data_IF_302426173435
#
_entry.id   IF_302426173435
#
_cell.length_a   1.000
_cell.length_b   1.000
_cell.length_c   1.000
_cell.angle_alpha   90.00
_cell.angle_beta   90.00
_cell.angle_gamma   90.00
#
_symmetry.space_group_name_H-M   'P 1'
#
loop_
_entity.id
_entity.type
_entity.pdbx_description
1 polymer ?
#
# COMPACT_ATOMS: atom_id res chain seq x y z
N UNK A 1 -10.75 -28.30 -65.51
CA UNK A 1 -10.92 -26.53 -65.66
C UNK A 1 -11.54 -26.39 -64.37
N UNK A 2 -11.88 -25.61 -63.63
CA UNK A 2 -12.61 -25.23 -62.92
C UNK A 2 -13.49 -24.22 -63.08
N UNK A 3 -14.62 -24.11 -62.72
CA UNK A 3 -15.23 -22.81 -63.57
C UNK A 3 -15.13 -21.61 -61.94
N UNK A 4 -14.99 -20.26 -62.95
CA UNK A 4 -14.78 -19.47 -61.97
C UNK A 4 -15.70 -18.90 -60.79
N UNK A 5 -16.74 -19.07 -61.35
CA UNK A 5 -17.97 -19.41 -60.51
C UNK A 5 -17.94 -20.08 -59.12
N UNK A 6 -17.05 -21.58 -59.24
CA UNK A 6 -17.09 -22.50 -58.13
C UNK A 6 -16.03 -22.24 -57.44
N UNK A 7 -15.25 -21.57 -57.81
CA UNK A 7 -14.02 -21.07 -57.38
C UNK A 7 -14.14 -19.87 -56.21
N UNK A 8 -14.87 -19.14 -56.55
CA UNK A 8 -15.15 -17.68 -56.09
C UNK A 8 -15.97 -18.84 -54.66
N UNK A 9 -17.34 -19.51 -54.86
CA UNK A 9 -17.82 -19.89 -53.87
C UNK A 9 -17.35 -21.13 -52.75
N UNK A 10 -16.02 -21.93 -53.26
CA UNK A 10 -15.00 -22.23 -52.75
C UNK A 10 -14.58 -20.97 -51.55
N UNK A 11 -13.70 -19.72 -52.06
CA UNK A 11 -13.15 -19.08 -51.46
C UNK A 11 -14.12 -18.23 -50.38
N UNK A 12 -15.03 -18.04 -50.80
CA UNK A 12 -16.01 -17.43 -49.39
C UNK A 12 -16.11 -18.39 -48.69
N UNK A 13 -16.68 -19.72 -49.22
CA UNK A 13 -16.66 -20.68 -47.91
C UNK A 13 -15.45 -21.06 -47.39
N UNK A 14 -14.23 -21.00 -47.52
CA UNK A 14 -12.80 -20.90 -46.97
C UNK A 14 -12.64 -19.49 -45.85
N UNK A 15 -13.16 -18.43 -46.55
CA UNK A 15 -12.96 -17.39 -45.64
C UNK A 15 -14.21 -17.63 -44.45
N UNK A 16 -14.89 -17.75 -44.73
CA UNK A 16 -16.33 -17.98 -43.65
C UNK A 16 -15.86 -18.55 -42.66
N UNK A 17 -15.33 -20.15 -43.16
CA UNK A 17 -15.22 -20.99 -42.00
C UNK A 17 -14.04 -20.45 -41.14
N UNK A 18 -12.83 -19.85 -42.04
CA UNK A 18 -11.88 -19.23 -41.35
C UNK A 18 -12.31 -18.04 -40.17
N UNK A 19 -13.14 -17.40 -40.65
CA UNK A 19 -13.93 -16.45 -39.84
C UNK A 19 -14.52 -16.94 -38.56
N UNK A 20 -15.35 -18.35 -38.76
CA UNK A 20 -15.94 -18.77 -37.72
C UNK A 20 -14.92 -20.08 -36.73
N UNK A 21 -13.77 -19.98 -37.20
CA UNK A 21 -12.72 -20.75 -36.47
C UNK A 21 -11.82 -19.44 -35.52
N UNK A 22 -11.84 -18.21 -36.09
CA UNK A 22 -11.44 -17.06 -35.24
C UNK A 22 -12.05 -16.94 -34.34
N UNK A 23 -13.51 -16.93 -34.85
CA UNK A 23 -14.19 -16.19 -33.23
C UNK A 23 -15.07 -16.99 -32.64
N UNK A 24 -14.84 -18.56 -32.69
CA UNK A 24 -15.06 -19.66 -31.91
C UNK A 24 -14.02 -20.56 -31.56
N UNK A 25 -12.72 -20.96 -32.36
CA UNK A 25 -12.00 -21.44 -32.18
C UNK A 25 -10.81 -21.23 -31.31
N UNK A 26 -10.29 -19.88 -31.00
CA UNK A 26 -9.93 -19.69 -29.30
C UNK A 26 -10.34 -19.98 -28.45
N UNK A 27 -9.83 -20.91 -27.86
CA UNK A 27 -10.18 -21.53 -26.17
C UNK A 27 -9.86 -19.98 -25.79
N UNK A 28 -10.66 -19.19 -25.65
CA UNK A 28 -10.20 -17.80 -24.08
C UNK A 28 -9.70 -19.35 -23.06
N UNK A 29 -8.88 -19.47 -23.21
CA UNK A 29 -8.48 -20.03 -22.16
C UNK A 29 -8.04 -19.64 -20.85
N UNK A 30 -8.84 -19.78 -19.79
CA UNK A 30 -9.66 -19.53 -19.19
C UNK A 30 -8.43 -19.88 -18.35
N UNK A 31 -6.93 -19.74 -18.34
CA UNK A 31 -5.54 -20.04 -17.09
C UNK A 31 -5.83 -21.25 -16.00
N UNK A 32 -6.15 -22.03 -15.74
CA UNK A 32 -6.09 -22.88 -14.63
C UNK A 32 -6.05 -21.72 -13.60
N UNK A 33 -7.10 -21.09 -12.96
CA UNK A 33 -7.20 -20.72 -11.02
C UNK A 33 -6.05 -21.44 -10.78
N UNK A 34 -4.73 -21.06 -10.21
CA UNK A 34 -3.98 -21.50 -9.24
C UNK A 34 -4.19 -21.60 -7.98
N UNK A 35 -4.86 -22.81 -7.49
CA UNK A 35 -5.28 -22.77 -6.09
C UNK A 35 -5.08 -22.15 -4.83
N UNK A 36 -3.87 -21.82 -5.14
CA UNK A 36 -2.71 -20.53 -4.33
C UNK A 36 -3.03 -19.16 -4.43
N UNK A 37 -3.86 -19.02 -5.53
CA UNK A 37 -3.79 -17.57 -6.19
C UNK A 37 -5.57 -17.11 -5.44
N UNK A 38 -5.61 -15.67 -4.82
CA UNK A 38 -6.68 -15.09 -4.34
C UNK A 38 -7.19 -14.71 -5.95
N UNK A 39 -8.01 -14.05 -6.10
CA UNK A 39 -8.91 -13.51 -7.28
C UNK A 39 -9.72 -12.03 -6.28
N UNK A 40 -9.41 -11.30 -6.53
CA UNK A 40 -10.51 -10.12 -6.15
C UNK A 40 -11.10 -8.86 -7.25
N UNK A 41 -11.53 -8.70 -7.40
CA UNK A 41 -11.96 -7.42 -8.86
C UNK A 41 -11.68 -6.05 -7.78
N UNK A 42 -10.79 -5.54 -8.47
CA UNK A 42 -11.11 -4.10 -7.77
C UNK A 42 -11.89 -3.26 -8.73
N UNK A 43 -12.76 -2.30 -8.06
CA UNK A 43 -13.93 -1.45 -8.95
C UNK A 43 -13.35 -0.60 -10.01
N UNK A 44 -12.19 -0.15 -9.34
CA UNK A 44 -11.46 1.34 -10.05
C UNK A 44 -10.37 1.02 -9.72
N UNK A 45 -9.58 1.67 -10.54
CA UNK A 45 -7.97 2.06 -11.03
C UNK A 45 -7.12 2.79 -9.68
N UNK A 46 -6.73 2.21 -8.42
CA UNK A 46 -6.19 3.55 -7.60
C UNK A 46 -5.39 4.70 -8.43
N UNK A 47 -5.45 5.69 -8.20
CA UNK A 47 -4.45 6.93 -8.81
C UNK A 47 -3.16 7.10 -7.82
N UNK A 48 -2.97 6.25 -6.64
CA UNK A 48 -1.86 6.03 -6.18
C UNK A 48 -1.51 5.57 -5.31
N UNK A 49 -0.51 4.54 -4.92
CA UNK A 49 -0.18 3.87 -3.42
C UNK A 49 0.20 4.80 -2.62
N UNK A 50 0.53 5.97 -2.55
CA UNK A 50 1.88 6.86 -1.72
C UNK A 50 0.90 6.92 -0.82
N UNK A 51 1.08 6.40 0.69
CA UNK A 51 -0.19 6.37 1.80
C UNK A 51 -0.49 8.29 2.24
N UNK A 52 0.17 8.99 1.88
CA UNK A 52 0.58 10.28 2.12
C UNK A 52 -0.49 11.26 0.92
N UNK A 53 -0.56 10.26 -0.21
CA UNK A 53 -1.62 11.17 -1.14
C UNK A 53 -3.13 10.69 -1.43
N UNK A 54 -3.20 9.09 -1.18
CA UNK A 54 -4.11 8.33 -1.16
C UNK A 54 -5.36 9.05 -0.31
N UNK A 55 -6.77 8.85 -1.03
CA UNK A 55 -7.91 9.48 -0.46
C UNK A 55 -9.06 8.75 -0.57
N UNK A 56 -9.32 7.40 -1.39
CA UNK A 56 -10.12 6.63 -2.04
C UNK A 56 -10.00 5.24 -1.38
N UNK A 57 -11.15 4.64 -0.99
CA UNK A 57 -11.66 3.35 -0.91
C UNK A 57 -10.66 1.99 -1.59
N UNK A 58 -10.01 1.72 -3.22
CA UNK A 58 -9.86 1.16 -3.86
C UNK A 58 -8.09 1.20 -3.44
N UNK A 59 -7.74 2.58 -3.48
CA UNK A 59 -6.31 2.63 -2.51
C UNK A 59 -6.17 2.31 -1.47
N UNK A 60 -6.87 2.93 -0.69
CA UNK A 60 -6.94 2.01 1.20
C UNK A 60 -6.94 0.61 0.66
N UNK A 61 -7.89 -0.11 0.03
CA UNK A 61 -8.22 -1.55 -0.20
C UNK A 61 -6.32 -2.46 -0.19
N UNK A 62 -6.34 -1.57 -1.04
CA UNK A 62 -4.64 -1.93 -1.76
C UNK A 62 -3.57 -2.19 -1.11
N UNK A 63 -3.58 -0.58 -0.11
CA UNK A 63 -2.54 -0.76 1.37
C UNK A 63 -2.70 -1.09 2.00
N UNK A 64 -3.79 -1.70 2.25
CA UNK A 64 -3.98 -2.92 3.35
C UNK A 64 -3.00 -4.23 3.24
N UNK A 65 -2.87 -4.31 2.07
CA UNK A 65 -2.08 -5.60 1.73
C UNK A 65 -0.89 -5.34 1.83
N UNK A 66 -0.36 -4.42 1.34
CA UNK A 66 1.19 -3.61 0.94
C UNK A 66 1.83 -2.91 2.07
N UNK A 67 1.07 -2.52 3.14
CA UNK A 67 1.53 -1.98 4.18
C UNK A 67 0.54 -2.15 5.56
N UNK A 68 1.58 -1.95 6.93
CA UNK A 68 1.29 -2.31 7.80
C UNK A 68 2.02 -1.28 9.18
N UNK A 69 1.32 -0.62 9.52
CA UNK A 69 1.66 0.54 10.56
C UNK A 69 2.02 0.24 12.19
N UNK A 70 2.10 1.40 12.94
CA UNK A 70 2.83 0.74 14.29
C UNK A 70 1.52 -0.14 14.81
N UNK A 71 0.49 -0.23 14.95
CA UNK A 71 -0.88 -0.94 15.23
C UNK A 71 -1.45 -1.29 13.84
N UNK A 72 -2.42 -1.98 14.41
CA UNK A 72 -3.15 -2.73 13.81
C UNK A 72 -4.87 -2.77 13.66
N UNK A 73 -6.15 -2.87 13.56
CA UNK A 73 -7.11 -3.23 14.16
C UNK A 73 -7.26 -4.47 14.30
N UNK A 74 -7.97 -5.32 15.47
CA UNK A 74 -8.32 -6.60 15.22
C UNK A 74 -9.92 -6.85 14.91
N UNK A 75 -10.15 -7.97 14.90
CA UNK A 75 -11.95 -8.15 14.65
C UNK A 75 -12.79 -7.10 15.25
N UNK A 76 -12.37 -6.97 16.49
CA UNK A 76 -13.30 -6.32 17.34
C UNK A 76 -13.27 -5.07 17.34
N UNK A 77 -12.06 -4.60 16.32
CA UNK A 77 -12.17 -2.80 15.98
C UNK A 77 -11.04 -2.62 17.08
N UNK A 78 -10.46 -2.94 17.82
CA UNK A 78 -9.49 -2.73 18.90
C UNK A 78 -7.98 -2.28 18.11
N UNK A 79 -7.54 -1.54 18.68
CA UNK A 79 -5.99 -1.49 18.48
C UNK A 79 -4.71 -2.70 19.14
N UNK A 80 -4.36 -3.51 17.72
CA UNK A 80 -3.29 -4.54 18.79
C UNK A 80 -2.05 -4.16 18.14
N UNK A 81 -0.87 -4.62 18.95
CA UNK A 81 0.70 -4.59 18.42
C UNK A 81 0.77 -5.42 16.90
N UNK A 82 1.06 -4.49 16.05
CA UNK A 82 1.81 -5.04 14.26
C UNK A 82 3.45 -4.48 14.43
N UNK A 83 3.89 -3.42 13.83
CA UNK A 83 5.23 -3.35 13.60
C UNK A 83 6.03 -2.58 15.60
N UNK A 84 4.64 -2.03 16.11
CA UNK A 84 5.41 -1.46 17.47
C UNK A 84 4.95 -3.28 18.13
N UNK A 85 5.92 -3.61 18.44
CA UNK A 85 5.49 -4.70 20.01
C UNK A 85 5.01 -4.71 21.27
N UNK A 86 4.94 -2.88 21.84
CA UNK A 86 4.66 -2.35 22.68
C UNK A 86 4.69 -0.76 22.73
N UNK A 87 3.99 -0.41 23.43
CA UNK A 87 3.74 1.47 23.65
C UNK A 87 3.58 1.52 25.81
N UNK A 88 4.34 2.60 25.50
CA UNK A 88 3.92 3.31 27.02
C UNK A 88 3.46 4.78 26.82
N UNK A 89 2.86 5.05 27.66
CA UNK A 89 1.36 5.95 27.40
C UNK A 89 1.33 7.12 28.88
N UNK A 90 1.98 8.45 28.47
CA UNK A 90 1.86 8.90 29.73
C UNK A 90 0.83 9.50 30.75
N UNK A 91 0.99 9.60 32.06
CA UNK A 91 -0.33 9.74 32.79
C UNK A 91 -0.96 10.94 32.32
N UNK A 92 -0.60 12.14 31.59
CA UNK A 92 -1.35 13.08 31.07
C UNK A 92 -1.95 12.50 29.58
N UNK A 93 -1.41 11.55 29.01
CA UNK A 93 -2.45 10.91 27.94
C UNK A 93 -1.60 11.77 26.17
N UNK A 94 -0.98 12.75 26.60
CA UNK A 94 -0.20 13.66 25.71
C UNK A 94 1.05 12.60 25.03
N UNK A 95 2.00 12.12 26.04
CA UNK A 95 3.25 11.13 24.94
C UNK A 95 2.87 9.74 25.15
N UNK A 96 3.31 9.03 23.98
CA UNK A 96 3.27 7.60 23.49
C UNK A 96 4.81 7.34 23.48
N UNK A 97 5.30 6.31 24.13
CA UNK A 97 7.00 5.67 23.77
C UNK A 97 6.30 4.53 22.84
N UNK A 98 6.68 4.13 21.22
CA UNK A 98 6.29 3.08 20.92
C UNK A 98 7.84 2.41 20.81
N UNK A 99 7.47 1.22 21.01
CA UNK A 99 8.83 0.29 20.89
C UNK A 99 8.86 -0.78 19.65
N UNK A 100 9.49 -0.11 18.85
CA UNK A 100 9.25 -1.84 17.33
C UNK A 100 10.14 -2.58 17.55
N UNK A 101 9.48 -3.75 16.93
CA UNK A 101 10.10 -5.34 16.47
C UNK A 101 11.61 -5.16 16.33
N UNK A 102 12.38 -6.40 16.36
CA UNK A 102 14.05 -5.99 15.96
C UNK A 102 13.44 -6.76 14.35
N UNK A 103 14.44 -6.62 13.84
CA UNK A 103 14.82 -6.54 12.36
C UNK A 103 13.86 -6.42 11.78
N UNK A 104 12.97 -5.30 11.53
CA UNK A 104 11.65 -4.98 10.68
C UNK A 104 12.50 -4.38 9.38
N UNK A 105 11.62 -5.08 8.14
CA UNK A 105 12.75 -4.78 6.89
C UNK A 105 11.20 -4.61 5.71
N UNK A 106 12.18 -3.48 4.78
CA UNK A 106 11.26 -3.16 3.98
C UNK A 106 10.64 -4.52 3.27
N UNK A 107 10.10 -4.84 2.16
CA UNK A 107 10.15 -5.49 0.95
C UNK A 107 11.22 -5.90 0.17
N UNK A 108 12.13 -4.83 -0.21
CA UNK A 108 13.73 -4.86 -0.98
C UNK A 108 14.17 -5.31 0.21
N UNK A 109 14.20 -5.62 1.36
CA UNK A 109 15.10 -6.46 2.31
C UNK A 109 16.21 -5.17 3.25
N UNK A 110 15.64 -4.19 2.63
CA UNK A 110 16.50 -2.85 3.73
C UNK A 110 15.78 -2.89 5.20
N UNK A 111 16.88 -2.34 6.15
CA UNK A 111 16.30 -1.96 7.25
C UNK A 111 15.04 -0.95 7.58
N UNK A 112 14.05 -1.32 8.57
CA UNK A 112 12.97 -0.43 8.18
C UNK A 112 12.98 -0.39 9.78
N UNK A 113 12.64 1.76 10.38
CA UNK A 113 13.24 1.76 11.45
C UNK A 113 12.40 2.81 12.08
N UNK A 114 12.03 3.22 13.11
CA UNK A 114 11.31 4.78 13.92
C UNK A 114 11.77 5.94 12.94
N UNK A 115 12.76 6.06 11.98
CA UNK A 115 13.13 7.10 11.04
C UNK A 115 12.31 7.45 10.50
N UNK A 116 11.52 6.18 9.53
CA UNK A 116 10.41 5.94 8.51
C UNK A 116 9.35 6.55 8.65
N UNK A 117 8.68 6.16 9.81
CA UNK A 117 7.59 6.76 10.63
C UNK A 117 7.85 8.41 10.58
N UNK A 118 9.05 8.77 11.53
CA UNK A 118 9.35 10.19 11.87
C UNK A 118 8.97 11.20 10.10
N UNK A 119 10.06 10.32 9.51
CA UNK A 119 10.01 10.81 7.90
C UNK A 119 8.89 11.05 7.39
N UNK A 120 7.63 9.84 7.56
CA UNK A 120 6.36 9.67 6.94
C UNK A 120 5.91 10.60 7.46
N UNK A 121 5.57 10.50 8.77
CA UNK A 121 4.17 11.39 9.20
C UNK A 121 4.80 13.03 9.16
N UNK A 122 6.22 13.68 9.08
CA UNK A 122 6.62 14.95 8.94
C UNK A 122 6.44 14.68 7.33
N UNK A 123 6.35 14.08 6.26
CA UNK A 123 5.85 14.11 5.06
C UNK A 123 4.75 14.30 4.81
N UNK A 124 3.78 13.79 5.66
CA UNK A 124 2.10 13.81 5.38
C UNK A 124 1.85 14.98 5.39
N UNK A 125 2.96 15.93 6.89
CA UNK A 125 2.13 17.63 7.05
C UNK A 125 2.96 18.02 6.39
N UNK A 126 3.66 18.22 5.37
CA UNK A 126 4.76 19.22 4.80
C UNK A 126 3.45 19.53 3.76
N UNK A 127 3.69 20.67 3.75
CA UNK A 127 2.55 21.70 2.63
C UNK A 127 3.12 21.67 1.47
N UNK A 128 4.35 21.09 0.93
CA UNK A 128 4.48 20.96 -0.19
C UNK A 128 4.27 19.96 -1.32
N UNK A 129 4.18 18.66 -0.11
CA UNK A 129 3.35 17.60 -0.05
C UNK A 129 1.86 17.18 -0.89
N UNK A 130 1.43 18.91 -0.40
CA UNK A 130 -0.08 18.87 -0.50
C UNK A 130 -0.90 17.66 -0.47
N UNK A 131 -0.83 16.45 0.81
CA UNK A 131 -1.36 15.80 1.13
C UNK A 131 -2.81 16.26 1.28
N UNK A 132 -3.64 15.77 0.68
CA UNK A 132 -5.49 16.05 1.78
C UNK A 132 -5.71 15.64 2.64
N UNK A 133 -5.30 14.23 3.34
CA UNK A 133 -5.45 13.42 4.40
C UNK A 133 -4.39 14.55 5.67
N UNK A 134 -3.54 15.51 5.26
CA UNK A 134 -2.40 15.85 6.58
C UNK A 134 -3.30 16.21 7.54
N UNK A 135 -4.76 16.58 7.66
CA UNK A 135 -5.44 17.22 8.69
C UNK A 135 -5.38 15.84 9.48
N UNK A 136 -5.39 14.73 9.73
CA UNK A 136 -5.50 13.46 10.42
C UNK A 136 -4.70 13.10 11.62
N UNK A 137 -3.13 13.75 10.90
CA UNK A 137 -2.20 13.89 11.76
C UNK A 137 -2.03 15.36 12.83
N UNK A 138 -3.02 16.49 12.32
CA UNK A 138 -3.26 17.71 13.66
C UNK A 138 -3.25 17.37 15.02
N UNK A 139 -3.47 15.88 15.21
CA UNK A 139 -3.29 15.62 16.50
C UNK A 139 -1.70 15.43 17.29
N UNK A 140 -0.96 15.71 16.50
CA UNK A 140 0.41 15.66 17.08
C UNK A 140 0.30 17.20 17.04
N UNK A 141 1.42 17.41 18.18
CA UNK A 141 1.97 18.63 19.06
C UNK A 141 2.32 19.35 17.54
N UNK A 142 2.34 21.00 17.59
CA UNK A 142 2.67 21.52 16.43
C UNK A 142 2.42 20.53 14.78
N UNK A 143 1.45 19.58 14.70
CA UNK A 143 1.21 18.91 13.66
C UNK A 143 0.29 20.23 12.58
N UNK A 144 -0.78 21.09 12.40
CA UNK A 144 -1.67 21.65 12.23
C UNK A 144 -0.19 22.79 11.93
N UNK A 145 -0.01 23.41 12.92
CA UNK A 145 1.22 24.86 12.49
C UNK A 145 2.10 24.33 11.67
N UNK A 146 2.89 23.14 11.37
CA UNK A 146 3.73 22.84 10.41
C UNK A 146 3.22 23.06 9.22
N UNK A 147 1.67 22.43 8.98
CA UNK A 147 1.40 21.89 8.34
C UNK A 147 0.50 23.57 7.48
N UNK A 148 0.32 24.00 8.35
CA UNK A 148 0.25 26.07 7.85
C UNK A 148 1.23 26.45 7.63
N UNK A 149 2.34 26.22 7.59
CA UNK A 149 3.83 26.79 7.64
C UNK A 149 3.89 27.84 8.83
N UNK A 150 3.75 28.01 9.73
CA UNK A 150 3.65 28.56 11.12
C UNK A 150 4.73 27.64 11.93
N UNK A 151 4.94 27.09 11.75
CA UNK A 151 6.06 25.77 12.41
C UNK A 151 7.03 25.10 11.45
N UNK A 152 8.14 24.92 12.12
CA UNK A 152 9.37 23.85 11.41
C UNK A 152 9.29 22.42 11.69
N UNK A 153 9.04 21.19 10.88
CA UNK A 153 9.31 20.04 10.83
C UNK A 153 9.82 19.29 12.37
N UNK A 154 10.78 19.79 12.69
CA UNK A 154 11.46 19.61 14.08
C UNK A 154 10.93 19.96 14.86
N UNK A 155 10.10 20.59 15.15
CA UNK A 155 9.01 21.40 15.81
C UNK A 155 7.70 20.05 16.12
N UNK A 156 7.31 19.36 14.98
CA UNK A 156 6.28 18.11 15.25
C UNK A 156 6.22 17.50 16.07
N UNK A 157 5.40 17.05 16.95
CA UNK A 157 5.30 15.81 18.17
C UNK A 157 5.82 14.12 18.00
N UNK A 158 6.54 14.10 16.69
CA UNK A 158 7.26 12.74 16.58
C UNK A 158 8.51 12.85 16.39
N UNK A 159 9.68 11.77 17.17
CA UNK A 159 10.66 11.82 16.67
C UNK A 159 11.42 10.35 17.30
N UNK A 160 11.80 10.13 16.07
CA UNK A 160 12.85 8.56 16.23
C UNK A 160 14.15 8.96 17.17
N UNK A 161 14.12 8.34 18.68
CA UNK A 161 15.10 8.50 19.42
C UNK A 161 16.25 7.38 18.92
N UNK A 162 16.49 6.67 18.65
CA UNK A 162 16.86 5.11 18.04
C UNK A 162 16.18 4.89 17.28
N UNK A 163 16.78 3.57 16.20
CA UNK A 163 15.79 2.45 15.32
C UNK A 163 15.43 2.02 15.89
N UNK A 164 14.68 1.81 16.88
CA UNK A 164 13.58 0.91 17.40
C UNK A 164 12.49 1.71 18.20
N UNK A 165 12.65 2.89 18.38
CA UNK A 165 12.08 3.65 19.23
C UNK A 165 11.39 5.29 18.88
N UNK A 166 10.56 5.42 19.03
CA UNK A 166 9.58 6.89 18.32
C UNK A 166 8.74 6.53 19.30
N UNK A 167 9.41 8.44 19.60
CA UNK A 167 8.61 8.78 20.02
C UNK A 167 7.55 10.12 19.81
N UNK A 168 6.29 9.90 20.34
CA UNK A 168 5.14 11.00 19.82
C UNK A 168 4.33 11.76 20.82
N UNK A 169 4.36 13.41 20.58
CA UNK A 169 3.76 13.96 21.61
C UNK A 169 2.81 14.61 20.95
N UNK A 170 1.57 14.10 21.19
CA UNK A 170 0.39 15.11 20.99
C UNK A 170 -0.17 16.61 21.56
N UNK A 171 -1.11 17.10 21.04
CA UNK A 171 -0.89 18.87 21.24
C UNK A 171 -2.62 18.47 22.23
N UNK A 172 -2.96 17.75 22.12
CA UNK A 172 -4.19 17.16 23.39
C UNK A 172 -4.01 15.75 23.21
N UNK A 173 -4.66 15.60 25.01
CA UNK A 173 -4.90 13.84 25.00
C UNK A 173 -6.27 13.53 24.68
N UNK A 174 -6.02 12.23 23.35
CA UNK A 174 -6.52 11.62 22.74
C UNK A 174 -6.75 10.38 22.43
N UNK A 175 -7.92 10.23 23.11
CA UNK A 175 -8.40 8.87 23.28
C UNK A 175 -8.18 7.43 22.37
N UNK A 176 -8.63 7.97 20.99
CA UNK A 176 -8.62 7.06 19.84
C UNK A 176 -7.76 7.29 18.90
N UNK A 177 -6.32 7.87 20.05
CA UNK A 177 -5.32 8.24 18.81
C UNK A 177 -4.41 6.71 18.59
N UNK A 178 -4.85 5.57 19.38
CA UNK A 178 -3.94 4.24 18.81
C UNK A 178 -4.89 3.88 17.40
N UNK A 179 -6.24 4.09 17.76
CA UNK A 179 -6.87 3.87 16.38
C UNK A 179 -6.96 4.56 14.72
N UNK A 180 -6.29 5.59 15.36
CA UNK A 180 -6.08 6.93 13.78
C UNK A 180 -4.65 5.93 13.46
N UNK A 181 -3.78 5.38 13.94
CA UNK A 181 -2.62 4.59 13.58
C UNK A 181 -2.46 3.39 12.84
N UNK A 182 -3.86 3.55 12.59
CA UNK A 182 -4.10 2.19 11.68
C UNK A 182 -4.77 2.30 10.34
N UNK A 183 -4.91 4.07 10.80
CA UNK A 183 -4.78 4.81 8.96
C UNK A 183 -3.71 4.96 8.05
N UNK A 184 -4.09 4.26 6.93
CA UNK A 184 -2.97 4.42 5.90
C UNK A 184 -2.06 5.52 5.76
N UNK A 185 -2.70 7.49 6.59
CA UNK A 185 -1.53 8.40 6.88
C UNK A 185 -0.75 8.16 7.61
N UNK A 186 -0.48 6.81 8.40
CA UNK A 186 0.26 6.71 9.41
C UNK A 186 1.06 5.95 9.17
N UNK A 187 0.97 5.23 7.87
CA UNK A 187 1.98 4.14 7.87
C UNK A 187 3.36 4.80 7.10
N UNK A 188 4.17 3.82 7.64
CA UNK A 188 5.64 4.16 7.62
C UNK A 188 5.65 4.36 5.57
N UNK A 189 6.42 5.23 5.12
CA UNK A 189 7.20 4.84 3.31
C UNK A 189 9.15 4.75 3.43
N UNK A 190 9.29 4.14 2.80
CA UNK A 190 10.88 4.22 2.69
C UNK A 190 10.97 5.73 2.20
N UNK A 191 11.89 6.63 2.83
CA UNK A 191 12.70 7.69 2.64
C UNK A 191 13.78 7.10 1.38
N UNK A 192 14.28 6.45 0.96
CA UNK A 192 14.80 6.18 -0.11
C UNK A 192 14.69 6.01 -1.39
N UNK A 193 13.52 5.36 -1.02
CA UNK A 193 12.61 4.73 -2.40
C UNK A 193 11.56 5.82 -2.64
N UNK A 194 11.07 6.40 -1.62
CA UNK A 194 10.60 8.14 -2.31
C UNK A 194 11.28 9.38 -2.55
N UNK A 195 12.60 9.47 -2.00
CA UNK A 195 13.79 10.11 -2.87
C UNK A 195 14.25 9.87 -4.10
N UNK A 196 14.11 8.46 -3.81
CA UNK A 196 14.91 7.91 -5.39
C UNK A 196 14.25 8.32 -6.71
N UNK A 197 12.73 7.73 -6.18
CA UNK A 197 11.99 8.21 -7.76
C UNK A 197 10.98 9.17 -7.81
N UNK A 198 10.25 10.38 -8.09
CA UNK A 198 9.04 10.59 -8.59
C UNK A 198 8.22 10.28 -8.10
N UNK A 199 7.89 9.39 -8.91
CA UNK A 199 6.64 8.45 -9.32
C UNK A 199 6.70 7.24 -8.48
N UNK A 200 8.00 6.84 -7.63
CA UNK A 200 8.02 5.65 -6.65
C UNK A 200 6.48 5.06 -6.20
N UNK A 201 5.39 5.27 -6.33
CA UNK A 201 4.27 4.45 -5.76
C UNK A 201 3.26 4.55 -7.01
N UNK A 202 3.68 4.45 -7.91
CA UNK A 202 3.18 4.20 -9.21
C UNK A 202 3.23 3.06 -10.41
N UNK A 203 4.70 2.50 -9.93
CA UNK A 203 5.07 1.43 -10.81
C UNK A 203 5.20 0.36 -9.56
N UNK A 204 5.08 -0.99 -10.02
CA UNK A 204 5.54 -2.40 -9.07
C UNK A 204 7.47 -2.32 -8.96
N UNK A 205 8.09 -1.80 -9.74
CA UNK A 205 9.40 -2.04 -9.98
C UNK A 205 10.00 -0.70 -9.15
N UNK A 206 9.54 0.28 -8.49
CA UNK A 206 10.07 1.48 -7.95
C UNK A 206 9.26 1.42 -6.38
N UNK A 207 8.39 0.23 -6.19
CA UNK A 207 7.16 0.46 -5.45
C UNK A 207 7.90 -0.53 -3.80
N UNK A 208 8.26 0.36 -2.60
CA UNK A 208 8.76 -0.33 -1.31
C UNK A 208 7.83 -0.41 -0.13
N UNK A 209 7.37 -1.81 -0.08
CA UNK A 209 6.21 -1.69 0.89
C UNK A 209 6.49 -2.44 2.12
N UNK A 210 5.89 -2.69 3.34
CA UNK A 210 6.71 -3.21 4.40
C UNK A 210 5.56 -4.35 4.74
N UNK A 211 3.94 -4.52 4.27
CA UNK A 211 3.12 -5.79 4.93
C UNK A 211 3.02 -6.93 4.35
N UNK A 212 2.26 -7.47 4.30
CA UNK A 212 1.84 -9.31 4.22
C UNK A 212 2.51 -9.45 2.75
N UNK A 213 2.17 -8.12 1.53
CA UNK A 213 2.22 -8.90 0.25
C UNK A 213 3.59 -7.71 -0.39
N UNK A 214 4.12 -7.63 -1.44
CA UNK A 214 4.75 -7.00 -2.15
C UNK A 214 4.02 -6.74 -3.49
N UNK A 215 3.76 -5.59 -4.23
CA UNK A 215 3.40 -5.42 -5.65
C UNK A 215 4.31 -6.15 -6.46
N UNK A 216 4.22 -7.06 -7.39
CA UNK A 216 4.71 -7.94 -8.24
C UNK A 216 4.85 -6.97 -9.78
N UNK A 217 3.41 -6.44 -10.18
CA UNK A 217 2.78 -6.23 -10.96
C UNK A 217 2.01 -5.21 -11.09
N UNK A 218 2.10 -4.45 -11.65
CA UNK A 218 1.06 -3.18 -12.24
C UNK A 218 0.80 -3.10 -13.51
N UNK A 219 -0.13 -3.54 -14.11
CA UNK A 219 -0.89 -3.18 -15.33
C UNK A 219 -2.02 -2.02 -15.32
N UNK A 220 -1.90 -0.61 -15.85
CA UNK A 220 -2.95 0.06 -15.77
C UNK A 220 -3.74 0.11 -16.38
N UNK A 221 -4.68 0.28 -15.83
CA UNK A 221 -6.13 -0.51 -15.96
C UNK A 221 -6.66 -1.61 -16.67
N UNK A 222 -5.73 -2.34 -15.92
CA UNK A 222 -5.67 -3.68 -16.12
C UNK A 222 -5.87 -4.72 -15.28
N UNK A 223 -4.75 -5.02 -14.24
CA UNK A 223 -4.81 -5.54 -13.59
C UNK A 223 -3.32 -5.55 -12.58
N UNK A 224 -3.67 -5.42 -10.96
CA UNK A 224 -2.38 -5.90 -10.21
C UNK A 224 -2.10 -7.40 -9.84
N UNK A 225 -0.78 -7.36 -9.26
CA UNK A 225 -0.29 -8.95 -9.17
C UNK A 225 0.68 -8.49 -7.76
N UNK A 226 0.23 -9.69 -6.91
CA UNK A 226 0.85 -9.28 -5.51
C UNK A 226 1.25 -11.02 -5.11
N UNK A 227 2.59 -10.64 -4.51
CA UNK A 227 3.15 -12.07 -3.95
C UNK A 227 3.06 -12.23 -2.41
N UNK A 228 3.29 -12.82 -1.43
CA UNK A 228 4.02 -12.84 -0.20
C UNK A 228 4.93 -12.31 -0.10
N UNK A 229 4.80 -11.22 0.93
CA UNK A 229 6.30 -10.90 1.46
C UNK A 229 6.98 -11.56 2.49
N UNK A 230 8.50 -11.85 1.96
CA UNK A 230 9.18 -13.17 2.69
C UNK A 230 10.01 -12.02 3.83
N UNK A 231 9.30 -10.29 3.91
CA UNK A 231 10.18 -9.87 4.70
C UNK A 231 9.74 -9.50 5.74
N UNK A 232 8.47 -9.62 5.39
CA UNK A 232 6.78 -9.47 6.43
C UNK A 232 7.12 -9.67 7.94
N UNK A 233 7.13 -9.08 8.93
CA UNK A 233 7.54 -9.61 10.15
C UNK A 233 6.37 -10.57 10.57
N UNK A 234 5.54 -10.55 10.25
CA UNK A 234 4.52 -11.95 10.53
C UNK A 234 4.04 -12.51 9.40
N UNK A 235 5.26 -12.90 8.43
CA UNK A 235 5.42 -13.88 7.22
C UNK A 235 4.85 -14.89 7.16
N UNK A 236 4.86 -15.43 8.71
CA UNK A 236 4.26 -17.19 8.90
C UNK A 236 3.07 -17.59 8.94
N UNK A 237 2.41 -16.18 9.06
CA UNK A 237 0.29 -16.09 9.13
C UNK A 237 0.29 -16.26 8.07
N UNK A 238 1.04 -15.74 6.89
CA UNK A 238 0.60 -15.39 5.72
C UNK A 238 0.23 -16.39 4.48
N UNK A 239 -1.03 -17.07 4.78
CA UNK A 239 -1.48 -18.78 4.16
C UNK A 239 -1.45 -18.17 2.44
N UNK A 240 -2.01 -17.20 1.76
CA UNK A 240 -2.01 -17.01 0.43
C UNK A 240 -0.53 -16.85 0.00
N UNK A 241 -0.24 -17.60 -1.19
CA UNK A 241 0.90 -16.75 -1.59
C UNK A 241 1.09 -16.04 -2.83
N UNK A 242 -0.13 -15.83 -3.84
CA UNK A 242 0.07 -14.52 -4.08
C UNK A 242 -2.18 -14.24 -4.53
N UNK A 243 -2.11 -13.31 -4.65
CA UNK A 243 -3.22 -12.66 -5.08
C UNK A 243 -3.00 -11.78 -6.81
N UNK A 244 -3.70 -11.59 -7.71
CA UNK A 244 -4.43 -11.30 -8.93
C UNK A 244 -5.61 -10.41 -8.47
N UNK A 245 -5.45 -9.32 -8.99
CA UNK A 245 -6.65 -8.23 -8.64
C UNK A 245 -6.78 -7.71 -10.53
N UNK A 246 -7.97 -7.84 -10.91
CA UNK A 246 -8.10 -7.47 -12.10
C UNK A 246 -9.04 -5.91 -11.57
N UNK A 247 -8.66 -4.77 -12.62
CA UNK A 247 -9.35 -3.77 -12.50
C UNK A 247 -10.91 -3.73 -13.25
#
# INVERSE_FOLDING_TARGET
MMDKRNLLKLMVLALGVSVLLFVFGYPRGEQPIDEHTIRYVLEQEPSTLDPAKSTTSPEGTVQLQLFDGLVRLNDESEPEAALAKSWDISDDGREYIFHLRPDLKWSNGEPLTAHDFEYAWKRVLDPEVHADNAYMLYVLKNGEAFNNGDAKAEDVGVKAIDDDTLVVNLENPTAYFLKLLASHSYYPVSQNAVEAHENWAANADTFVSNGPYRLLSWKHNGEMDFVKNPNYWDADSVKTEKMNWPI
#
